data_IF_172637655870
#
_entry.id   IF_172637655870
#
_cell.length_a   1.000
_cell.length_b   1.000
_cell.length_c   1.000
_cell.angle_alpha   90.00
_cell.angle_beta   90.00
_cell.angle_gamma   90.00
#
_symmetry.space_group_name_H-M   'P 1'
#
loop_
_entity.id
_entity.type
_entity.pdbx_description
1 polymer ?
#
# COMPACT_ATOMS: atom_id res chain seq x y z
N UNK A 1 -16.09 -23.97 -29.31
CA UNK A 1 -16.19 -24.28 -27.93
C UNK A 1 -16.36 -22.63 -27.71
N UNK A 2 -17.80 -22.78 -27.38
CA UNK A 2 -18.86 -21.31 -26.90
C UNK A 2 -17.48 -21.22 -25.57
N UNK A 3 -17.01 -20.01 -25.15
CA UNK A 3 -16.80 -19.24 -23.55
C UNK A 3 -18.23 -19.44 -22.84
N UNK A 4 -17.72 -20.73 -21.44
CA UNK A 4 -19.00 -20.89 -20.62
C UNK A 4 -19.07 -20.13 -19.76
N UNK A 5 -20.76 -18.70 -20.35
CA UNK A 5 -20.07 -17.51 -19.42
C UNK A 5 -21.22 -17.69 -18.48
N UNK A 6 -21.00 -18.24 -17.39
CA UNK A 6 -21.90 -18.79 -15.75
C UNK A 6 -20.57 -18.06 -14.77
N UNK A 7 -20.27 -16.96 -15.26
CA UNK A 7 -19.57 -16.13 -14.00
C UNK A 7 -20.58 -15.22 -13.31
N UNK A 8 -20.42 -15.18 -11.99
CA UNK A 8 -21.55 -14.82 -10.91
C UNK A 8 -20.79 -13.59 -10.41
N UNK A 9 -21.28 -12.55 -10.05
CA UNK A 9 -22.58 -12.08 -10.27
C UNK A 9 -22.34 -11.19 -11.74
N UNK A 10 -23.40 -11.85 -12.54
CA UNK A 10 -23.62 -11.56 -13.72
C UNK A 10 -23.97 -10.07 -14.31
N UNK A 11 -24.15 -9.35 -13.24
CA UNK A 11 -24.22 -7.53 -13.34
C UNK A 11 -23.05 -6.95 -13.98
N UNK A 12 -22.19 -7.60 -13.09
CA UNK A 12 -20.78 -7.04 -12.75
C UNK A 12 -19.77 -7.32 -14.47
N UNK A 13 -20.20 -8.69 -15.16
CA UNK A 13 -19.66 -8.74 -16.00
C UNK A 13 -20.60 -8.42 -17.57
N UNK A 14 -21.54 -8.15 -17.55
CA UNK A 14 -22.35 -8.00 -18.57
C UNK A 14 -22.29 -6.98 -19.70
N UNK A 15 -21.48 -5.99 -19.26
CA UNK A 15 -20.58 -4.91 -19.91
C UNK A 15 -19.28 -5.02 -20.05
N UNK A 16 -18.34 -4.37 -21.07
CA UNK A 16 -17.24 -4.15 -21.62
C UNK A 16 -16.66 -5.78 -21.92
N UNK A 17 -15.57 -5.70 -22.48
CA UNK A 17 -14.70 -6.93 -22.41
C UNK A 17 -13.88 -7.87 -21.22
N UNK A 18 -13.52 -9.30 -21.12
CA UNK A 18 -12.83 -9.78 -20.25
C UNK A 18 -11.83 -9.03 -19.68
N UNK A 19 -11.49 -8.63 -18.52
CA UNK A 19 -10.16 -7.67 -18.21
C UNK A 19 -9.11 -8.99 -18.22
N UNK A 20 -7.90 -8.72 -18.76
CA UNK A 20 -6.91 -9.46 -19.03
C UNK A 20 -6.31 -9.48 -17.04
N UNK A 21 -6.09 -11.02 -16.47
CA UNK A 21 -5.84 -10.91 -14.49
C UNK A 21 -4.78 -10.24 -14.90
N UNK A 22 -3.87 -10.18 -16.18
CA UNK A 22 -2.01 -9.66 -15.79
C UNK A 22 -2.28 -8.10 -15.27
N UNK A 23 -3.51 -7.64 -15.75
CA UNK A 23 -3.49 -5.98 -15.06
C UNK A 23 -3.68 -5.91 -13.38
N UNK A 24 -4.56 -6.99 -13.25
CA UNK A 24 -5.12 -6.83 -11.81
C UNK A 24 -4.31 -7.25 -10.79
N UNK A 25 -3.02 -8.45 -11.78
CA UNK A 25 -1.58 -8.90 -10.61
C UNK A 25 -0.73 -7.44 -11.19
N UNK A 26 -0.56 -6.75 -12.09
CA UNK A 26 0.01 -5.41 -11.80
C UNK A 26 -0.27 -4.60 -11.08
N UNK A 27 -1.69 -4.27 -10.64
CA UNK A 27 -1.85 -3.21 -9.74
C UNK A 27 -1.80 -3.65 -8.28
N UNK A 28 -2.01 -5.01 -8.12
CA UNK A 28 -1.43 -5.60 -6.84
C UNK A 28 -0.07 -5.50 -6.68
N UNK A 29 0.81 -5.69 -7.49
CA UNK A 29 2.35 -5.64 -7.18
C UNK A 29 2.84 -3.79 -7.13
N UNK A 30 2.33 -3.42 -7.40
CA UNK A 30 2.35 -1.81 -7.22
C UNK A 30 1.76 -0.99 -6.10
N UNK A 31 0.61 -1.61 -5.90
CA UNK A 31 0.14 -1.74 -4.65
C UNK A 31 0.77 -2.06 -3.18
N UNK A 32 0.93 -3.57 -3.26
CA UNK A 32 1.88 -3.68 -2.19
C UNK A 32 3.19 -3.49 -2.12
N UNK A 33 3.74 -2.54 -3.09
CA UNK A 33 5.23 -1.97 -3.32
C UNK A 33 5.16 -0.46 -2.53
N UNK A 34 3.90 -0.06 -2.75
CA UNK A 34 3.36 1.07 -1.95
C UNK A 34 2.96 1.22 -0.77
N UNK A 35 2.40 0.07 -0.42
CA UNK A 35 2.42 -0.48 1.58
C UNK A 35 3.39 -0.75 2.33
N UNK A 36 4.57 -1.33 1.41
CA UNK A 36 5.76 -1.67 2.06
C UNK A 36 6.53 -0.60 1.91
N UNK A 37 6.49 0.11 1.38
CA UNK A 37 7.39 1.95 1.67
C UNK A 37 6.52 2.47 2.80
N UNK A 38 5.37 2.59 2.74
CA UNK A 38 4.21 3.16 3.68
C UNK A 38 4.83 2.63 5.03
N UNK A 39 5.00 1.20 4.83
CA UNK A 39 5.17 0.26 6.39
C UNK A 39 6.54 0.75 6.85
N UNK A 40 7.15 0.55 5.71
CA UNK A 40 9.11 1.02 6.20
C UNK A 40 9.16 2.55 7.12
N UNK A 41 8.45 3.81 6.37
CA UNK A 41 8.60 4.93 7.07
C UNK A 41 7.66 4.71 8.45
N UNK A 42 7.07 4.31 8.35
CA UNK A 42 5.81 3.90 9.83
C UNK A 42 6.86 3.88 10.84
N UNK A 43 7.26 2.16 10.82
CA UNK A 43 8.31 1.61 11.23
C UNK A 43 9.37 2.33 12.17
N UNK A 44 9.95 3.26 11.04
CA UNK A 44 11.16 4.16 11.22
C UNK A 44 10.90 5.33 12.45
N UNK A 45 9.68 5.77 12.03
CA UNK A 45 9.05 6.77 13.03
C UNK A 45 8.77 5.96 14.11
N UNK A 46 8.18 4.56 14.91
CA UNK A 46 8.12 4.63 15.62
C UNK A 46 9.26 3.93 16.60
N UNK A 47 10.54 3.56 16.19
CA UNK A 47 12.26 3.02 16.13
C UNK A 47 12.63 4.69 16.90
N UNK A 48 12.20 5.77 16.08
CA UNK A 48 12.78 6.79 16.79
C UNK A 48 12.52 6.82 18.01
N UNK A 49 11.19 6.67 18.90
CA UNK A 49 10.62 7.25 20.15
C UNK A 49 10.90 5.72 20.79
N UNK A 50 11.04 4.40 20.25
CA UNK A 50 10.95 3.63 20.99
C UNK A 50 12.78 3.00 21.64
N UNK A 51 13.62 3.43 20.61
CA UNK A 51 14.99 3.03 20.72
C UNK A 51 15.57 4.41 21.71
N UNK A 52 16.77 4.35 22.90
CA UNK A 52 17.43 5.05 23.15
C UNK A 52 18.49 6.23 22.59
N UNK A 53 17.96 6.84 21.85
CA UNK A 53 18.80 7.71 20.77
C UNK A 53 19.68 9.27 21.45
N UNK A 54 20.96 9.21 21.28
CA UNK A 54 21.57 10.54 21.73
C UNK A 54 21.15 11.63 21.15
N UNK A 55 19.81 12.00 21.15
CA UNK A 55 19.36 12.94 20.31
C UNK A 55 18.65 14.33 20.67
N UNK A 56 18.66 15.19 20.60
CA UNK A 56 17.65 16.60 21.23
C UNK A 56 16.07 15.74 21.14
N UNK A 57 15.14 15.69 21.98
CA UNK A 57 14.19 15.42 22.41
C UNK A 57 12.89 16.10 21.22
N UNK A 58 13.22 17.30 20.83
CA UNK A 58 12.24 17.98 19.96
C UNK A 58 12.86 17.59 17.96
N UNK A 59 14.07 17.33 17.88
CA UNK A 59 14.36 16.99 17.04
C UNK A 59 14.03 15.52 16.64
N UNK A 60 13.76 14.70 17.79
CA UNK A 60 13.51 13.30 17.70
C UNK A 60 12.07 13.18 16.74
N UNK A 61 11.47 13.93 18.17
CA UNK A 61 10.08 13.87 17.84
C UNK A 61 9.29 14.28 16.29
N UNK A 62 10.25 15.55 16.02
CA UNK A 62 10.02 16.18 14.64
C UNK A 62 10.36 15.08 13.49
N UNK A 63 11.58 14.38 13.55
CA UNK A 63 11.75 13.18 12.76
C UNK A 63 10.87 12.11 12.90
N UNK A 64 10.38 11.72 13.79
CA UNK A 64 9.08 10.30 13.62
C UNK A 64 7.73 11.41 13.70
N UNK A 65 7.23 12.01 13.23
CA UNK A 65 6.29 13.06 13.22
C UNK A 65 6.72 13.22 11.39
N UNK A 66 7.43 13.12 10.80
CA UNK A 66 7.49 13.40 9.75
C UNK A 66 7.64 11.65 9.20
N UNK A 67 8.49 10.75 9.31
CA UNK A 67 8.27 9.82 9.33
C UNK A 67 6.74 8.83 9.10
N UNK A 68 6.11 9.47 9.99
CA UNK A 68 4.47 8.82 10.31
C UNK A 68 3.34 9.34 8.89
N UNK A 69 4.02 11.15 9.23
CA UNK A 69 3.47 11.73 8.13
C UNK A 69 3.55 10.96 6.65
N UNK A 70 4.92 11.32 6.03
CA UNK A 70 5.49 10.60 5.11
C UNK A 70 4.73 8.96 5.40
N UNK A 71 3.99 7.93 5.71
CA UNK A 71 3.22 7.26 5.45
C UNK A 71 2.28 6.91 5.01
N UNK A 72 1.78 7.76 4.85
CA UNK A 72 0.29 7.82 4.21
C UNK A 72 0.68 8.23 2.72
N UNK A 73 -0.14 7.01 2.23
CA UNK A 73 0.36 6.66 0.43
C UNK A 73 -1.03 8.05 0.05
N UNK A 74 -0.52 9.02 -0.58
CA UNK A 74 -1.13 9.96 -1.77
C UNK A 74 -1.86 9.49 -2.79
#
# INVERSE_FOLDING_TARGET
MVPDDRRFPRRVYRTGSEPDIRFSLANERTFLAWIRTSLAFLAAGIALEALELPIDPALRLAAALIFVALSVPA
#
